data_IF_690045648938
#
_entry.id   IF_690045648938
#
_cell.length_a   1.000
_cell.length_b   1.000
_cell.length_c   1.000
_cell.angle_alpha   90.00
_cell.angle_beta   90.00
_cell.angle_gamma   90.00
#
_symmetry.space_group_name_H-M   'P 1'
#
loop_
_entity.id
_entity.type
_entity.pdbx_description
1 polymer ?
#
# COMPACT_ATOMS: atom_id res chain seq x y z
N UNK A 1 -8.32 15.66 7.78
CA UNK A 1 -8.77 16.80 8.49
C UNK A 1 -8.74 16.06 9.79
N UNK A 2 -8.79 15.11 10.67
CA UNK A 2 -8.46 14.97 11.92
C UNK A 2 -7.37 15.16 12.83
N UNK A 3 -6.32 15.03 11.96
CA UNK A 3 -4.74 15.08 12.17
C UNK A 3 -4.40 16.92 12.51
N UNK A 4 -5.24 17.53 11.37
CA UNK A 4 -5.09 19.13 11.55
C UNK A 4 -5.93 19.35 12.83
N UNK A 5 -7.13 19.09 12.70
CA UNK A 5 -8.08 19.68 14.01
C UNK A 5 -7.41 19.14 15.33
N UNK A 6 -6.62 18.12 15.61
CA UNK A 6 -5.86 17.73 16.43
C UNK A 6 -4.80 18.69 16.86
N UNK A 7 -3.90 18.79 15.73
CA UNK A 7 -2.89 19.96 15.49
C UNK A 7 -3.02 20.71 15.89
N UNK A 8 -4.31 21.67 15.86
CA UNK A 8 -4.84 23.21 15.65
C UNK A 8 -5.35 23.23 17.54
N UNK A 9 -5.65 22.21 18.01
CA UNK A 9 -6.53 21.97 19.37
C UNK A 9 -5.30 21.78 20.32
N UNK A 10 -3.85 21.60 19.85
CA UNK A 10 -3.10 21.31 20.82
C UNK A 10 -2.23 23.22 21.00
N UNK A 11 -2.32 24.06 21.69
CA UNK A 11 -1.82 24.92 21.55
C UNK A 11 -0.32 24.72 22.13
N UNK A 12 0.23 23.84 21.82
CA UNK A 12 1.82 23.29 22.40
C UNK A 12 2.41 23.35 21.06
N UNK A 13 1.96 23.40 19.99
CA UNK A 13 2.40 22.92 18.59
C UNK A 13 3.18 23.95 18.16
N UNK A 14 2.84 25.17 18.52
CA UNK A 14 3.21 26.76 17.97
C UNK A 14 3.01 27.08 16.61
N UNK A 15 1.66 26.32 16.09
CA UNK A 15 1.43 26.37 14.52
C UNK A 15 0.16 25.91 13.86
N UNK A 16 -0.88 26.90 13.23
CA UNK A 16 -2.00 25.93 13.26
C UNK A 16 -1.98 26.08 11.68
N UNK A 17 -2.76 25.11 10.88
CA UNK A 17 -3.05 24.50 9.68
C UNK A 17 -4.03 24.67 9.13
N UNK A 18 -4.16 25.74 8.22
CA UNK A 18 -5.67 25.89 7.58
C UNK A 18 -5.38 25.17 6.29
N UNK A 19 -6.30 23.81 6.12
CA UNK A 19 -6.48 23.02 4.70
C UNK A 19 -6.76 23.83 3.55
N UNK A 20 -6.51 23.60 2.41
CA UNK A 20 -6.83 23.77 1.14
C UNK A 20 -7.14 22.25 0.24
N UNK A 21 -8.83 22.04 0.08
CA UNK A 21 -9.33 21.31 -0.45
C UNK A 21 -9.51 21.26 -1.99
N UNK A 22 -9.24 20.00 -2.53
CA UNK A 22 -9.86 20.00 -3.98
C UNK A 22 -10.18 18.63 -4.40
N UNK A 23 -11.26 18.00 -5.24
CA UNK A 23 -11.54 17.16 -5.04
C UNK A 23 -11.93 16.43 -6.30
N UNK A 24 -10.48 15.39 -6.83
CA UNK A 24 -10.40 14.71 -8.13
C UNK A 24 -11.21 13.97 -8.75
N UNK A 25 -12.54 13.53 -7.88
CA UNK A 25 -13.42 13.10 -8.28
C UNK A 25 -12.79 11.50 -8.89
N UNK A 26 -11.97 10.67 -8.42
CA UNK A 26 -11.27 9.80 -8.98
C UNK A 26 -10.49 9.60 -10.01
N UNK A 27 -10.90 11.00 -10.74
CA UNK A 27 -10.31 10.83 -12.12
C UNK A 27 -8.25 11.57 -11.46
N UNK A 28 -7.51 10.06 -12.32
CA UNK A 28 -6.27 10.69 -11.74
C UNK A 28 -5.76 11.97 -12.69
N UNK A 29 -5.95 12.13 -14.04
CA UNK A 29 -5.69 13.43 -14.87
C UNK A 29 -6.13 14.76 -14.36
N UNK A 30 -6.67 15.01 -13.00
CA UNK A 30 -7.51 16.00 -12.07
C UNK A 30 -6.72 16.22 -11.26
N UNK A 31 -5.11 15.43 -10.43
CA UNK A 31 -4.53 15.55 -9.35
C UNK A 31 -3.76 16.48 -9.86
N UNK A 32 -2.56 16.64 -11.11
CA UNK A 32 -2.01 17.50 -11.28
C UNK A 32 -2.28 18.93 -11.30
N UNK A 33 -3.26 19.53 -12.06
CA UNK A 33 -3.81 20.69 -12.48
C UNK A 33 -4.62 21.27 -11.31
N UNK A 34 -5.73 20.37 -9.89
CA UNK A 34 -5.55 20.65 -8.99
C UNK A 34 -4.41 21.16 -8.03
N UNK A 35 -3.46 20.46 -7.69
CA UNK A 35 -2.20 20.60 -7.50
C UNK A 35 -1.57 21.84 -7.91
N UNK A 36 -1.42 22.19 -9.45
CA UNK A 36 -1.37 23.41 -9.43
C UNK A 36 -2.42 24.79 -9.17
N UNK A 37 -3.46 24.30 -9.05
CA UNK A 37 -4.15 25.55 -8.31
C UNK A 37 -4.30 25.85 -7.04
N UNK A 38 -4.08 24.60 -6.34
CA UNK A 38 -3.65 25.10 -4.82
C UNK A 38 -2.40 25.70 -4.72
N UNK A 39 -1.27 25.71 -5.38
CA UNK A 39 -0.02 26.59 -5.32
C UNK A 39 -0.45 27.79 -5.82
N UNK A 40 -0.89 28.06 -6.72
CA UNK A 40 -1.53 28.93 -7.47
C UNK A 40 -2.38 30.25 -6.82
N UNK A 41 -3.57 29.63 -6.16
CA UNK A 41 -4.73 30.35 -5.40
C UNK A 41 -4.05 30.54 -3.90
N UNK A 42 -2.87 29.51 -3.24
CA UNK A 42 -2.77 30.07 -1.95
C UNK A 42 -1.29 29.83 -1.43
N UNK A 43 -1.16 29.90 -0.30
CA UNK A 43 0.14 30.12 0.13
C UNK A 43 1.37 28.20 0.76
N UNK A 44 0.07 27.47 0.09
CA UNK A 44 0.58 26.13 0.49
C UNK A 44 1.15 25.41 -0.64
N UNK A 45 2.08 24.87 0.11
CA UNK A 45 3.75 23.89 -0.36
C UNK A 45 3.43 22.68 -0.18
N UNK A 46 2.93 22.18 0.79
CA UNK A 46 2.43 20.65 1.39
C UNK A 46 1.28 20.15 0.90
N UNK A 47 1.23 18.86 0.03
CA UNK A 47 0.05 18.26 -0.12
C UNK A 47 -0.25 17.09 0.53
N UNK A 48 -0.97 16.74 1.46
CA UNK A 48 -1.48 15.36 1.86
C UNK A 48 -2.39 14.49 0.87
N UNK A 49 -2.09 13.70 -0.02
CA UNK A 49 -3.28 12.70 -1.08
C UNK A 49 -2.53 12.26 -2.02
N UNK A 50 -2.68 11.74 -3.09
CA UNK A 50 -3.17 11.12 -4.20
C UNK A 50 -3.12 9.91 -3.57
N UNK A 51 -3.66 8.87 -4.56
CA UNK A 51 -4.14 7.56 -4.07
C UNK A 51 -3.26 6.50 -4.96
N UNK A 52 -4.01 6.48 -6.49
CA UNK A 52 -3.21 5.95 -7.57
C UNK A 52 -1.73 6.38 -7.30
N UNK A 53 -0.76 5.42 -7.93
CA UNK A 53 0.61 5.74 -8.55
C UNK A 53 0.70 6.74 -9.95
N UNK A 54 -0.56 6.63 -10.50
CA UNK A 54 -0.57 7.17 -11.79
C UNK A 54 -1.39 8.75 -11.36
N UNK A 55 -1.79 9.09 -10.28
CA UNK A 55 -2.13 10.73 -9.81
C UNK A 55 -0.90 11.17 -9.02
N UNK A 56 0.09 10.24 -8.24
CA UNK A 56 0.77 10.26 -7.85
C UNK A 56 2.40 11.27 -8.94
N UNK A 57 2.43 10.20 -9.99
CA UNK A 57 3.34 10.51 -11.12
C UNK A 57 3.26 11.40 -11.71
N UNK A 58 2.34 11.92 -11.98
CA UNK A 58 1.56 12.97 -12.91
C UNK A 58 1.69 14.65 -12.13
N UNK A 59 1.36 14.04 -10.38
CA UNK A 59 1.62 15.21 -9.55
C UNK A 59 2.98 15.85 -9.49
N UNK A 60 3.84 15.11 -9.08
CA UNK A 60 5.72 15.13 -9.52
C UNK A 60 5.85 16.36 -9.76
N UNK A 61 5.97 16.38 -11.38
CA UNK A 61 6.68 18.02 -11.75
C UNK A 61 5.78 18.95 -11.41
N UNK A 62 4.65 19.01 -11.22
CA UNK A 62 4.20 19.80 -10.45
C UNK A 62 4.57 20.76 -8.88
N UNK A 63 5.17 19.61 -8.51
CA UNK A 63 5.55 19.71 -7.35
C UNK A 63 7.38 20.28 -7.58
N UNK A 64 7.91 19.82 -8.10
CA UNK A 64 9.21 20.39 -8.75
C UNK A 64 9.47 21.36 -9.11
N UNK A 65 8.18 21.84 -10.18
CA UNK A 65 8.29 22.90 -10.34
C UNK A 65 8.11 24.52 -9.34
N UNK A 66 7.08 24.01 -8.17
CA UNK A 66 6.34 24.78 -7.50
C UNK A 66 7.36 25.03 -6.20
N UNK A 67 8.39 23.89 -5.86
CA UNK A 67 9.26 23.80 -4.80
C UNK A 67 7.85 23.06 -3.69
N UNK A 68 6.84 22.46 -4.25
CA UNK A 68 6.39 21.89 -2.82
C UNK A 68 6.52 20.49 -2.67
N UNK A 69 5.84 19.86 -1.70
CA UNK A 69 5.66 18.31 -1.09
C UNK A 69 4.74 17.69 -1.37
N UNK A 70 4.84 16.32 -1.69
CA UNK A 70 3.74 15.59 -1.59
C UNK A 70 3.42 14.63 -0.60
N UNK A 71 2.64 14.42 0.35
CA UNK A 71 3.08 13.22 1.81
C UNK A 71 2.03 12.03 1.64
N UNK A 72 2.53 11.22 0.78
CA UNK A 72 1.93 10.15 0.16
C UNK A 72 1.96 8.78 1.07
N UNK A 73 0.11 8.62 1.86
CA UNK A 73 0.17 7.85 2.39
C UNK A 73 -0.66 6.78 2.08
N UNK A 74 -0.57 5.89 0.76
CA UNK A 74 -1.27 4.99 -0.11
C UNK A 74 0.46 3.66 -0.01
N UNK A 75 0.23 2.73 -0.44
CA UNK A 75 0.85 1.68 -0.90
C UNK A 75 1.70 2.05 -2.24
N UNK A 76 2.69 1.23 -2.59
CA UNK A 76 3.18 1.60 -4.06
C UNK A 76 4.32 0.18 -4.06
N UNK A 77 4.41 0.22 -5.99
CA UNK A 77 5.07 -0.69 -6.27
C UNK A 77 6.16 -0.68 -6.10
N UNK A 78 7.19 0.43 -5.99
CA UNK A 78 8.36 0.40 -5.39
C UNK A 78 8.88 1.35 -6.71
N UNK A 79 10.27 1.50 -6.45
CA UNK A 79 11.33 2.32 -7.59
C UNK A 79 11.22 3.27 -8.45
N UNK A 80 11.05 4.11 -7.19
CA UNK A 80 10.85 5.79 -6.79
C UNK A 80 11.51 6.41 -5.60
N UNK A 81 12.29 7.21 -5.50
CA UNK A 81 12.86 7.86 -5.32
C UNK A 81 12.52 9.58 -5.16
N UNK A 82 11.76 10.68 -4.80
CA UNK A 82 11.94 12.05 -5.29
C UNK A 82 11.68 13.10 -3.84
N UNK A 83 12.58 13.93 -4.20
CA UNK A 83 13.11 14.83 -2.95
C UNK A 83 11.61 15.45 -2.54
N UNK A 84 10.82 15.58 -3.49
CA UNK A 84 9.16 16.13 -3.55
C UNK A 84 8.68 15.42 -3.19
N UNK A 85 8.55 13.94 -2.53
CA UNK A 85 7.60 12.80 -2.20
C UNK A 85 7.93 12.44 -0.74
N UNK A 86 7.27 12.65 0.24
CA UNK A 86 7.27 10.98 1.48
C UNK A 86 6.63 10.67 1.71
N UNK A 87 7.20 9.22 1.28
CA UNK A 87 6.43 7.76 1.09
C UNK A 87 5.63 7.17 2.42
N UNK A 88 4.79 7.41 3.17
CA UNK A 88 4.44 7.18 3.94
C UNK A 88 3.44 6.05 4.32
N UNK A 89 3.42 5.07 3.59
CA UNK A 89 2.71 4.01 3.45
C UNK A 89 3.63 3.02 2.40
N UNK A 90 3.75 1.54 3.33
CA UNK A 90 4.50 0.31 2.33
C UNK A 90 5.21 0.27 1.56
N UNK A 91 6.31 -0.04 0.71
CA UNK A 91 6.73 -0.31 -0.32
C UNK A 91 7.17 -1.41 -0.06
N UNK A 92 7.43 -2.36 -1.70
CA UNK A 92 7.52 -3.87 -1.80
C UNK A 92 7.95 -4.58 -0.84
N UNK A 93 9.19 -4.45 0.43
CA UNK A 93 10.03 -4.70 1.22
C UNK A 93 9.34 -5.22 2.54
N UNK A 94 8.09 -3.87 2.72
CA UNK A 94 6.83 -4.04 3.69
C UNK A 94 6.26 -4.55 3.33
N UNK A 95 5.54 -5.12 2.00
CA UNK A 95 4.17 -5.95 2.07
C UNK A 95 4.82 -6.51 1.35
N UNK A 96 4.17 -6.87 -0.16
CA UNK A 96 4.83 -7.92 -0.64
C UNK A 96 5.65 -9.33 -0.62
N UNK A 97 6.80 -8.71 -0.20
CA UNK A 97 7.92 -9.56 0.16
C UNK A 97 7.63 -10.28 1.43
N UNK A 98 7.37 -9.80 2.56
CA UNK A 98 6.61 -10.32 3.89
C UNK A 98 5.68 -11.10 3.80
N UNK A 99 4.42 -10.50 3.03
CA UNK A 99 3.20 -11.70 2.84
C UNK A 99 3.43 -12.56 1.66
N UNK A 100 4.44 -12.78 0.52
CA UNK A 100 4.66 -13.70 0.14
C UNK A 100 5.37 -14.72 1.15
N UNK A 101 6.75 -14.43 2.09
CA UNK A 101 7.23 -15.12 2.93
C UNK A 101 6.29 -15.85 3.62
N UNK A 102 5.22 -15.28 4.11
CA UNK A 102 3.86 -16.10 4.81
C UNK A 102 3.27 -16.81 4.17
N UNK A 103 3.13 -16.66 3.21
CA UNK A 103 1.88 -17.78 2.60
C UNK A 103 2.84 -18.80 1.84
N UNK A 104 3.78 -18.77 0.80
CA UNK A 104 4.78 -19.68 0.29
C UNK A 104 4.79 -21.07 0.84
N UNK A 105 5.17 -21.06 2.49
CA UNK A 105 5.68 -22.50 2.99
C UNK A 105 4.25 -22.77 3.50
N UNK A 106 3.12 -22.36 3.60
CA UNK A 106 1.64 -22.48 3.92
C UNK A 106 0.82 -23.26 2.76
N UNK A 107 1.10 -22.64 1.68
CA UNK A 107 0.44 -22.70 0.74
C UNK A 107 1.12 -23.68 -0.53
N UNK A 108 1.89 -23.43 -0.75
CA UNK A 108 2.99 -23.91 -2.11
C UNK A 108 3.12 -22.50 -2.94
N UNK A 109 4.23 -22.46 -3.54
CA UNK A 109 4.46 -21.80 -4.15
C UNK A 109 4.13 -20.54 -5.82
N UNK A 110 2.79 -21.77 -6.13
CA UNK A 110 2.55 -21.05 -7.42
C UNK A 110 1.45 -20.59 -7.78
N UNK A 111 1.31 -18.75 -8.17
CA UNK A 111 0.84 -18.26 -8.05
C UNK A 111 -0.21 -18.10 -9.22
N UNK A 112 -1.23 -16.90 -8.98
CA UNK A 112 -2.26 -16.61 -10.23
C UNK A 112 -2.05 -15.11 -9.74
N UNK A 113 -1.73 -14.25 -11.03
CA UNK A 113 -1.73 -12.46 -10.82
C UNK A 113 -2.83 -11.74 -11.27
N UNK A 114 -3.61 -11.07 -10.58
CA UNK A 114 -4.47 -10.05 -10.88
C UNK A 114 -4.02 -8.78 -10.61
N UNK A 115 -4.09 -7.84 -11.76
CA UNK A 115 -3.88 -6.39 -11.63
C UNK A 115 -4.85 -5.31 -12.37
N UNK A 116 -5.16 -4.46 -11.70
CA UNK A 116 -5.69 -3.34 -12.48
C UNK A 116 -4.55 -2.93 -13.29
N UNK A 117 -5.56 -2.30 -14.66
CA UNK A 117 -4.08 -2.30 -16.34
C UNK A 117 -3.64 -0.73 -16.27
N UNK A 118 -2.86 -0.47 -14.78
CA UNK A 118 -2.09 0.59 -14.62
C UNK A 118 -0.87 0.04 -13.98
N UNK A 119 -0.09 1.30 -14.04
CA UNK A 119 0.90 0.87 -13.51
C UNK A 119 1.37 0.20 -11.92
N UNK A 120 0.86 0.11 -10.95
CA UNK A 120 0.42 -0.20 -10.02
C UNK A 120 0.41 -1.82 -10.25
N UNK A 121 -0.63 -2.25 -10.94
CA UNK A 121 -0.62 -3.62 -11.41
C UNK A 121 0.48 -4.46 -12.50
N UNK A 122 1.01 -3.73 -12.94
CA UNK A 122 1.59 -3.94 -13.73
C UNK A 122 3.14 -4.32 -12.87
N UNK A 123 3.27 -3.03 -12.22
CA UNK A 123 5.21 -3.33 -11.65
C UNK A 123 4.62 -4.25 -10.49
N UNK A 124 3.63 -4.32 -9.65
CA UNK A 124 3.03 -5.02 -8.48
C UNK A 124 3.51 -6.78 -8.64
N UNK A 125 2.90 -6.97 -9.85
CA UNK A 125 3.05 -8.15 -10.84
C UNK A 125 4.39 -8.39 -11.00
N UNK A 126 5.18 -8.00 -11.68
CA UNK A 126 6.67 -8.29 -12.42
C UNK A 126 7.19 -8.73 -10.75
N UNK A 127 7.20 -7.82 -9.41
CA UNK A 127 8.10 -8.37 -8.41
C UNK A 127 7.02 -9.76 -7.96
N UNK A 128 6.11 -9.81 -8.23
CA UNK A 128 5.53 -10.88 -7.97
C UNK A 128 6.21 -12.37 -8.48
N UNK A 129 6.17 -11.94 -10.27
CA UNK A 129 6.95 -13.38 -10.85
C UNK A 129 8.04 -13.30 -10.47
N UNK A 130 9.03 -12.43 -9.73
CA UNK A 130 10.49 -12.78 -9.08
C UNK A 130 10.50 -13.93 -8.13
N UNK A 131 9.45 -12.52 -7.36
CA UNK A 131 9.62 -13.72 -5.66
C UNK A 131 8.86 -15.52 -5.87
N UNK A 132 7.56 -15.53 -6.85
CA UNK A 132 7.18 -16.96 -7.29
C UNK A 132 8.67 -17.35 -7.78
N UNK A 133 9.09 -17.19 -8.60
CA UNK A 133 10.11 -17.73 -9.33
C UNK A 133 11.28 -18.06 -8.28
N UNK A 134 11.58 -17.46 -7.54
CA UNK A 134 12.69 -17.32 -6.42
C UNK A 134 12.24 -18.46 -5.41
N UNK A 135 10.90 -18.41 -5.03
CA UNK A 135 10.40 -19.26 -4.37
C UNK A 135 10.37 -20.83 -5.13
N UNK A 136 10.76 -20.92 -6.08
CA UNK A 136 10.80 -22.07 -7.23
C UNK A 136 9.05 -22.48 -7.59
N UNK A 137 8.48 -21.27 -7.49
CA UNK A 137 6.79 -22.04 -7.94
C UNK A 137 7.20 -21.27 -9.28
N UNK A 138 5.78 -21.37 -9.88
CA UNK A 138 5.03 -21.11 -11.55
C UNK A 138 4.05 -19.83 -11.16
N UNK A 139 4.00 -19.18 -11.81
CA UNK A 139 2.67 -18.29 -12.43
C UNK A 139 1.98 -19.18 -13.28
N UNK A 140 0.96 -19.52 -12.61
CA UNK A 140 -0.26 -20.22 -13.75
C UNK A 140 -1.00 -19.57 -14.05
N UNK A 141 -1.22 -17.79 -14.36
CA UNK A 141 -1.90 -16.74 -14.80
C UNK A 141 -1.87 -16.00 -14.67
N UNK A 142 -1.64 -14.99 -15.35
CA UNK A 142 -1.27 -13.43 -15.12
C UNK A 142 -2.70 -12.29 -15.78
N UNK A 143 -3.19 -11.68 -15.21
CA UNK A 143 -4.52 -10.77 -16.17
C UNK A 143 -4.66 -9.24 -15.69
N UNK A 144 -4.90 -8.58 -16.55
CA UNK A 144 -5.17 -7.15 -16.33
C UNK A 144 -6.65 -6.77 -16.48
N UNK A 145 -7.29 -6.06 -15.56
CA UNK A 145 -8.86 -5.83 -15.53
C UNK A 145 -8.70 -4.14 -15.91
N UNK A 146 -9.67 -3.56 -16.80
CA UNK A 146 -9.47 -2.10 -16.79
C UNK A 146 -10.06 -1.96 -15.35
N UNK A 147 -9.98 -0.50 -15.01
CA UNK A 147 -10.82 -0.08 -13.45
C UNK A 147 -12.35 -0.03 -13.96
N UNK A 148 -12.60 -0.53 -12.80
CA UNK A 148 -14.41 -0.83 -13.24
C UNK A 148 -14.46 -1.77 -14.07
N UNK A 149 -13.73 -2.50 -14.08
CA UNK A 149 -14.84 -4.05 -14.95
C UNK A 149 -15.02 -4.73 -14.41
N UNK A 150 -16.29 -5.25 -14.40
CA UNK A 150 -16.63 -6.06 -13.46
C UNK A 150 -17.17 -7.77 -14.02
N UNK A 151 -17.00 -8.17 -15.06
CA UNK A 151 -17.21 -8.76 -16.46
C UNK A 151 -15.42 -10.34 -15.35
N UNK A 152 -16.06 -10.83 -14.70
CA UNK A 152 -14.38 -11.72 -13.88
C UNK A 152 -15.02 -13.15 -14.32
N UNK A 153 -16.13 -13.46 -15.43
CA UNK A 153 -16.58 -14.91 -15.64
C UNK A 153 -15.05 -15.71 -16.14
N UNK A 154 -14.74 -15.18 -17.12
CA UNK A 154 -13.47 -15.87 -18.01
C UNK A 154 -12.57 -15.99 -17.33
N UNK A 155 -11.99 -14.97 -16.34
CA UNK A 155 -10.90 -15.31 -15.34
C UNK A 155 -11.18 -15.90 -13.90
N UNK A 156 -12.06 -16.47 -13.48
CA UNK A 156 -13.15 -17.44 -12.33
C UNK A 156 -12.23 -18.85 -13.18
N UNK A 157 -13.11 -19.16 -14.55
CA UNK A 157 -12.98 -19.67 -15.64
C UNK A 157 -11.23 -20.98 -15.54
N UNK A 158 -10.07 -19.44 -15.53
CA UNK A 158 -8.64 -19.80 -15.85
C UNK A 158 -8.47 -20.05 -14.40
N UNK A 159 -8.25 -19.59 -13.33
CA UNK A 159 -8.17 -20.05 -11.90
C UNK A 159 -8.73 -21.47 -11.72
N UNK A 160 -10.25 -21.79 -12.20
CA UNK A 160 -10.96 -22.98 -11.90
C UNK A 160 -10.04 -24.43 -12.61
N UNK A 161 -9.44 -24.09 -13.80
CA UNK A 161 -8.88 -24.83 -14.74
C UNK A 161 -7.11 -24.62 -14.34
N UNK A 162 -6.65 -23.80 -13.71
CA UNK A 162 -4.68 -23.62 -13.41
C UNK A 162 -4.61 -24.05 -11.85
N UNK A 163 -5.65 -24.03 -10.93
CA UNK A 163 -5.77 -24.77 -9.78
C UNK A 163 -4.51 -24.06 -8.79
N UNK A 164 -3.96 -22.50 -8.75
CA UNK A 164 -2.63 -22.12 -8.27
C UNK A 164 -2.86 -22.25 -6.79
N UNK A 165 -1.84 -21.87 -5.90
CA UNK A 165 -1.93 -22.14 -4.72
C UNK A 165 -2.22 -20.94 -3.83
N UNK A 166 -2.00 -19.80 -4.50
CA UNK A 166 -2.63 -18.53 -3.88
C UNK A 166 -3.21 -17.45 -4.82
N UNK A 167 -4.18 -16.61 -5.15
CA UNK A 167 -4.35 -15.12 -6.13
C UNK A 167 -3.70 -13.71 -5.19
N UNK A 168 -3.17 -13.63 -5.90
CA UNK A 168 -2.09 -11.88 -5.68
C UNK A 168 -3.46 -10.73 -6.45
N UNK A 169 -3.93 -10.57 -5.73
CA UNK A 169 -5.11 -9.54 -6.05
C UNK A 169 -4.40 -8.07 -6.19
N UNK A 170 -4.24 -7.52 -6.63
CA UNK A 170 -3.69 -5.99 -6.96
C UNK A 170 -4.78 -5.37 -8.17
N UNK A 171 -6.03 -5.78 -7.96
CA UNK A 171 -7.50 -5.13 -8.64
C UNK A 171 -7.91 -4.01 -7.41
N UNK A 172 -8.41 -2.61 -8.00
CA UNK A 172 -8.99 -1.52 -6.94
C UNK A 172 -10.58 -1.55 -7.07
N UNK A 173 -10.89 -1.53 -6.68
CA UNK A 173 -12.37 -0.76 -6.01
C UNK A 173 -12.98 -1.71 -6.91
N UNK A 174 -14.05 -1.41 -7.43
CA UNK A 174 -15.81 -2.22 -7.93
C UNK A 174 -15.30 -3.62 -8.93
N UNK A 175 -13.80 -3.83 -9.25
CA UNK A 175 -13.17 -4.65 -10.01
C UNK A 175 -12.49 -5.48 -8.87
N UNK A 176 -12.07 -5.37 -7.87
CA UNK A 176 -11.56 -6.10 -7.02
C UNK A 176 -12.75 -6.87 -6.32
N UNK A 177 -13.94 -6.19 -5.85
CA UNK A 177 -15.25 -6.65 -4.87
C UNK A 177 -16.17 -7.43 -6.01
N UNK A 178 -16.19 -7.32 -7.44
CA UNK A 178 -16.54 -8.01 -8.34
C UNK A 178 -15.82 -9.75 -8.05
N UNK A 179 -14.50 -9.56 -8.50
CA UNK A 179 -13.15 -10.84 -8.12
C UNK A 179 -14.00 -11.80 -7.27
N UNK A 180 -13.91 -11.03 -6.01
CA UNK A 180 -13.76 -11.67 -4.52
C UNK A 180 -15.31 -12.33 -4.52
N UNK A 181 -16.13 -11.49 -5.22
CA UNK A 181 -17.49 -12.11 -4.68
C UNK A 181 -17.33 -13.52 -6.02
N UNK A 182 -16.87 -13.50 -6.99
CA UNK A 182 -17.06 -14.47 -8.12
C UNK A 182 -16.64 -15.76 -7.55
N UNK A 183 -15.02 -15.04 -6.65
CA UNK A 183 -13.96 -16.48 -6.06
C UNK A 183 -14.87 -17.01 -4.49
N UNK A 184 -15.80 -16.54 -3.80
CA UNK A 184 -16.00 -17.00 -2.80
C UNK A 184 -17.35 -17.81 -3.77
N UNK A 185 -17.72 -17.57 -4.26
CA UNK A 185 -18.93 -18.55 -5.21
C UNK A 185 -18.23 -19.87 -5.98
N UNK A 186 -17.10 -19.88 -6.19
CA UNK A 186 -16.15 -20.59 -6.85
C UNK A 186 -16.02 -21.56 -5.67
N UNK A 187 -15.58 -21.15 -4.32
CA UNK A 187 -14.70 -21.91 -3.00
C UNK A 187 -16.07 -22.55 -2.57
N UNK A 188 -17.29 -22.03 -2.35
CA UNK A 188 -18.49 -22.71 -2.19
C UNK A 188 -18.71 -23.97 -3.06
N UNK A 189 -18.25 -24.04 -4.70
CA UNK A 189 -18.66 -25.27 -5.42
C UNK A 189 -17.42 -26.32 -5.75
N UNK A 190 -16.12 -25.35 -4.95
CA UNK A 190 -14.78 -26.51 -4.81
C UNK A 190 -14.44 -26.08 -3.74
N UNK A 191 -14.32 -26.35 -2.71
CA UNK A 191 -13.46 -26.49 -1.34
C UNK A 191 -11.85 -26.24 -1.59
N UNK A 192 -11.19 -26.74 -1.98
CA UNK A 192 -9.83 -26.13 -2.78
C UNK A 192 -9.70 -24.48 -3.30
N UNK A 193 -10.68 -24.00 -3.19
CA UNK A 193 -10.50 -22.52 -3.37
C UNK A 193 -10.87 -21.91 -2.47
N UNK A 194 -11.33 -22.79 -1.17
CA UNK A 194 -11.48 -22.06 0.52
C UNK A 194 -10.38 -21.45 0.64
N UNK A 195 -10.32 -20.57 1.74
CA UNK A 195 -9.52 -19.24 1.86
C UNK A 195 -8.39 -19.83 2.67
N UNK A 196 -8.64 -21.65 3.59
CA UNK A 196 -7.69 -22.18 4.14
C UNK A 196 -6.84 -23.24 3.19
N UNK A 197 -7.55 -23.22 1.82
CA UNK A 197 -6.49 -24.24 0.48
C UNK A 197 -6.06 -23.03 -0.20
N UNK A 198 -6.62 -21.89 -0.48
CA UNK A 198 -6.18 -21.40 -2.01
C UNK A 198 -6.95 -19.98 -1.23
N UNK A 199 -5.76 -19.08 -0.68
CA UNK A 199 -5.92 -17.71 -0.43
C UNK A 199 -6.28 -16.78 -1.53
N UNK A 200 -7.09 -15.82 -1.35
CA UNK A 200 -6.67 -14.35 -2.21
C UNK A 200 -5.86 -13.68 -1.04
N UNK A 201 -4.45 -13.15 -1.76
CA UNK A 201 -3.90 -12.13 -0.70
C UNK A 201 -3.29 -10.85 -1.23
N UNK A 202 -3.46 -9.52 -0.81
CA UNK A 202 -3.44 -8.18 -1.23
C UNK A 202 -2.56 -7.42 -0.39
N UNK A 203 -1.81 -6.22 -1.08
CA UNK A 203 -1.43 -5.35 -0.85
C UNK A 203 -1.97 -4.35 -0.63
N UNK A 204 -3.31 -3.65 -0.93
CA UNK A 204 -3.50 -2.69 -0.91
C UNK A 204 -5.14 -2.70 -0.54
N UNK A 205 -5.56 -4.26 0.04
CA UNK A 205 -7.08 -3.96 0.77
C UNK A 205 -7.18 -3.82 1.99
N UNK A 206 -7.61 -2.60 2.68
CA UNK A 206 -7.74 -2.24 3.66
C UNK A 206 -9.17 -2.58 4.18
N UNK A 207 -9.18 -1.35 5.86
CA UNK A 207 -10.67 -1.60 6.08
C UNK A 207 -11.97 -0.68 5.18
N UNK A 208 -11.09 0.50 4.57
CA UNK A 208 -12.05 0.89 3.55
C UNK A 208 -13.15 -0.01 3.16
N UNK A 209 -12.36 -1.00 1.96
CA UNK A 209 -13.62 -2.01 1.65
C UNK A 209 -13.77 -3.37 1.82
N UNK A 210 -13.45 -3.10 3.58
CA UNK A 210 -14.95 -4.09 4.54
C UNK A 210 -16.27 -4.60 3.65
N UNK A 211 -16.82 -2.68 4.00
CA UNK A 211 -18.15 -3.06 4.06
C UNK A 211 -18.57 -3.23 2.54
N UNK A 212 -17.89 -2.71 1.69
CA UNK A 212 -18.09 -3.56 0.29
C UNK A 212 -17.81 -4.70 0.18
N UNK A 213 -16.88 -5.21 0.47
CA UNK A 213 -16.94 -6.81 0.07
C UNK A 213 -17.47 -7.79 0.81
N UNK A 214 -17.95 -7.38 1.73
CA UNK A 214 -18.81 -8.38 3.41
C UNK A 214 -18.03 -9.60 3.41
N UNK A 215 -18.99 -10.43 3.47
CA UNK A 215 -18.39 -12.05 3.76
C UNK A 215 -17.36 -12.52 2.43
N UNK A 216 -17.52 -11.91 1.26
CA UNK A 216 -16.52 -11.95 0.42
C UNK A 216 -14.94 -11.99 0.41
N UNK A 217 -14.71 -11.31 1.68
CA UNK A 217 -13.31 -11.10 1.88
C UNK A 217 -13.23 -12.00 2.76
N UNK A 218 -14.12 -12.94 3.82
CA UNK A 218 -13.87 -13.98 4.93
C UNK A 218 -12.32 -14.80 4.63
N UNK A 219 -11.63 -15.19 5.84
CA UNK A 219 -10.58 -16.07 5.48
C UNK A 219 -9.03 -15.37 4.45
N UNK A 220 -9.47 -14.13 3.55
CA UNK A 220 -8.25 -14.13 2.84
C UNK A 220 -7.20 -13.12 3.50
N UNK A 221 -6.28 -12.53 2.89
CA UNK A 221 -5.17 -12.06 3.90
C UNK A 221 -4.46 -10.61 2.68
N UNK A 222 -4.45 -10.05 3.94
CA UNK A 222 -3.92 -8.55 3.30
C UNK A 222 -2.65 -8.07 4.17
N UNK A 223 -1.75 -7.33 3.72
CA UNK A 223 -0.65 -7.04 4.53
C UNK A 223 -0.51 -5.24 5.07
N UNK A 224 -0.33 -4.68 5.83
CA UNK A 224 0.04 -3.48 5.69
C UNK A 224 0.52 -2.79 6.93
N UNK A 225 0.92 -1.43 7.11
CA UNK A 225 1.53 -0.90 8.33
C UNK A 225 0.67 -0.61 9.05
N UNK A 226 -1.21 -1.17 9.45
CA UNK A 226 -2.03 -0.46 10.06
C UNK A 226 -2.83 -1.34 9.72
N UNK A 227 -3.61 -1.98 10.72
CA UNK A 227 -5.02 -2.51 10.98
C UNK A 227 -5.91 -2.31 12.33
N UNK A 228 -6.95 -1.64 11.77
CA UNK A 228 -7.74 -1.40 13.19
C UNK A 228 -7.93 -2.13 14.22
N UNK A 229 -7.65 -1.46 15.49
CA UNK A 229 -7.98 -2.74 16.66
C UNK A 229 -9.33 -2.70 16.76
N UNK A 230 -9.67 -2.98 17.80
CA UNK A 230 -11.63 -2.76 18.58
C UNK A 230 -11.20 -1.82 20.01
N UNK A 231 -12.12 -0.99 20.20
CA UNK A 231 -12.21 -0.33 19.28
C UNK A 231 -11.04 0.86 18.13
N UNK A 232 -11.86 0.67 17.01
CA UNK A 232 -11.08 1.77 16.17
C UNK A 232 -10.20 3.15 16.31
N UNK A 233 -9.00 3.09 16.23
CA UNK A 233 -8.94 4.43 16.56
C UNK A 233 -8.67 5.22 15.10
N UNK A 234 -8.72 4.51 14.06
CA UNK A 234 -8.75 4.88 12.61
C UNK A 234 -9.45 4.45 11.79
N UNK A 235 -10.33 4.95 11.11
CA UNK A 235 -11.40 3.92 9.72
C UNK A 235 -10.33 3.47 8.77
N UNK A 236 -9.34 3.73 8.51
CA UNK A 236 -8.19 2.81 7.42
C UNK A 236 -6.45 3.19 7.70
N UNK A 237 -6.11 2.14 7.07
CA UNK A 237 -4.37 2.32 6.96
C UNK A 237 -4.16 3.56 6.47
N UNK A 238 -4.68 3.74 5.51
CA UNK A 238 -4.77 5.03 4.97
C UNK A 238 -5.02 6.91 5.50
N UNK A 239 -5.74 6.50 6.08
CA UNK A 239 -6.32 7.29 7.16
C UNK A 239 -5.13 7.37 8.30
N UNK A 240 -4.83 6.32 8.88
CA UNK A 240 -3.77 6.68 9.63
C UNK A 240 -2.65 6.87 9.07
N UNK A 241 -1.80 6.25 7.95
CA UNK A 241 -1.14 6.88 7.25
C UNK A 241 -0.85 8.34 7.17
N UNK A 242 -2.33 8.68 6.14
CA UNK A 242 -2.12 10.58 6.69
C UNK A 242 -2.02 11.48 7.78
N UNK A 243 -3.01 10.46 8.18
CA UNK A 243 -2.59 11.31 10.11
C UNK A 243 -1.05 11.72 10.55
N UNK A 244 -0.73 10.18 10.63
CA UNK A 244 0.80 10.13 10.63
C UNK A 244 1.57 11.58 9.92
N UNK A 245 1.46 11.46 8.32
CA UNK A 245 1.96 12.86 7.49
C UNK A 245 2.08 13.75 8.04
N UNK A 246 0.44 14.17 8.64
CA UNK A 246 0.48 15.68 9.05
C UNK A 246 1.04 16.09 10.60
N UNK A 247 1.07 14.68 11.59
CA UNK A 247 2.34 14.89 12.39
C UNK A 247 3.53 15.43 12.61
N UNK A 248 4.00 14.41 11.32
CA UNK A 248 5.45 14.88 11.11
C UNK A 248 5.77 15.95 10.29
N UNK A 249 4.37 16.30 9.28
CA UNK A 249 4.76 17.77 8.75
C UNK A 249 4.64 19.14 9.58
N UNK A 250 3.15 18.79 10.84
CA UNK A 250 3.89 19.33 11.76
C UNK A 250 4.83 19.78 12.57
N UNK A 251 5.34 18.92 13.17
CA UNK A 251 6.46 18.63 13.72
C UNK A 251 7.85 19.31 12.95
N UNK A 252 8.51 19.32 12.05
CA UNK A 252 9.57 19.86 11.31
C UNK A 252 8.81 21.27 10.91
N UNK A 253 7.29 21.78 10.58
CA UNK A 253 7.03 23.06 10.27
C UNK A 253 7.55 23.82 11.92
N UNK A 254 7.00 23.64 12.65
CA UNK A 254 6.88 23.83 14.05
C UNK A 254 8.33 24.76 14.21
N UNK A 255 8.99 24.20 14.23
CA UNK A 255 10.60 24.53 14.27
C UNK A 255 11.46 24.88 13.29
N UNK A 256 10.63 25.25 11.85
CA UNK A 256 11.06 25.48 10.62
C UNK A 256 9.63 26.00 9.45
N UNK A 257 8.94 26.99 9.82
CA UNK A 257 7.82 27.17 9.04
C UNK A 257 8.30 27.06 7.93
N UNK A 258 9.33 27.67 6.93
CA UNK A 258 9.77 27.91 5.91
C UNK A 258 10.19 26.91 5.21
N UNK A 259 10.18 25.28 5.70
CA UNK A 259 10.80 24.36 5.41
C UNK A 259 10.81 23.53 3.68
N UNK A 260 11.50 23.67 2.94
CA UNK A 260 10.90 23.16 1.55
C UNK A 260 11.77 21.38 1.76
N UNK A 261 11.83 20.71 0.45
CA UNK A 261 12.49 19.74 0.48
C UNK A 261 13.99 19.02 1.16
N UNK A 262 14.50 20.23 0.96
CA UNK A 262 16.12 19.90 1.63
C UNK A 262 16.21 20.12 2.92
N UNK A 263 15.48 20.80 3.47
CA UNK A 263 15.16 20.52 5.18
C UNK A 263 14.33 19.67 6.17
N UNK A 264 13.28 18.99 5.18
CA UNK A 264 12.75 17.55 5.24
C UNK A 264 13.58 16.83 5.31
N UNK A 265 14.30 16.21 4.23
CA UNK A 265 15.45 15.36 4.31
C UNK A 265 16.72 15.40 5.54
N UNK A 266 17.25 17.00 5.65
CA UNK A 266 18.15 17.07 6.83
C UNK A 266 17.09 16.57 8.21
N UNK A 267 15.87 17.51 8.51
CA UNK A 267 15.08 16.77 9.62
C UNK A 267 14.95 15.28 9.82
N UNK A 268 14.56 14.76 8.44
CA UNK A 268 14.62 12.89 8.89
C UNK A 268 16.08 12.34 8.69
N UNK A 269 17.44 12.68 8.19
CA UNK A 269 18.33 12.10 9.15
C UNK A 269 18.69 12.33 10.10
N UNK A 270 18.42 13.52 10.96
CA UNK A 270 18.92 13.57 12.66
C UNK A 270 17.48 13.29 13.76
N UNK A 271 16.50 12.65 13.17
CA UNK A 271 15.35 12.23 13.68
C UNK A 271 14.33 11.34 13.96
N UNK A 272 13.86 10.78 14.72
CA UNK A 272 11.90 10.22 14.63
C UNK A 272 11.44 10.92 15.18
N UNK A 273 10.12 10.27 15.00
CA UNK A 273 8.77 10.76 15.17
C UNK A 273 8.12 10.31 16.04
N UNK A 274 7.52 11.23 17.05
CA UNK A 274 6.31 9.98 17.29
C UNK A 274 4.82 10.76 16.71
N UNK A 275 4.31 9.38 15.93
CA UNK A 275 2.87 9.61 15.42
C UNK A 275 2.16 8.32 15.76
N UNK A 276 1.05 8.48 15.69
CA UNK A 276 0.06 7.64 16.24
C UNK A 276 -0.01 6.11 15.54
N UNK A 277 1.02 5.67 14.40
CA UNK A 277 1.39 4.60 14.04
C UNK A 277 2.32 4.23 15.28
N UNK A 278 3.23 5.08 15.96
CA UNK A 278 4.17 4.61 16.61
C UNK A 278 5.26 5.40 16.47
N UNK A 279 6.51 5.47 17.36
CA UNK A 279 7.58 6.14 16.83
C UNK A 279 8.04 6.00 15.64
N UNK A 280 8.13 6.90 14.22
CA UNK A 280 8.76 6.07 12.75
C UNK A 280 10.15 7.26 12.71
N UNK A 281 10.60 6.51 11.74
CA UNK A 281 11.75 7.09 10.82
C UNK A 281 11.24 7.30 9.35
N UNK A 282 12.35 7.99 9.06
CA UNK A 282 11.95 8.28 7.46
C UNK A 282 13.51 8.49 6.91
N UNK A 283 13.90 7.59 5.59
CA UNK A 283 14.88 7.45 5.54
C UNK A 283 15.38 9.19 4.94
N UNK A 284 16.47 9.56 4.79
CA UNK A 284 16.62 10.96 4.39
C UNK A 284 16.83 10.81 2.76
N UNK A 285 17.39 9.88 2.36
CA UNK A 285 17.55 9.66 0.54
C UNK A 285 16.59 9.39 -0.02
N UNK A 286 15.91 8.31 0.39
CA UNK A 286 14.76 7.72 -0.40
C UNK A 286 13.21 8.37 0.12
N UNK A 287 13.15 9.40 1.30
CA UNK A 287 11.96 9.88 1.57
C UNK A 287 10.98 8.83 2.00
N UNK A 288 11.24 7.40 2.22
CA UNK A 288 10.65 6.39 2.84
C UNK A 288 10.31 6.36 4.25
N UNK A 289 9.18 6.13 4.88
CA UNK A 289 8.90 5.52 6.50
C UNK A 289 9.75 3.82 6.18
N UNK A 290 9.73 3.75 7.63
CA UNK A 290 10.21 3.07 8.58
C UNK A 290 9.03 2.70 8.92
N UNK A 291 8.20 1.31 8.90
CA UNK A 291 6.83 1.06 8.95
C UNK A 291 6.63 -0.35 9.53
N UNK A 292 5.86 -0.70 10.78
CA UNK A 292 5.14 -1.62 11.11
C UNK A 292 4.84 -2.82 9.49
N UNK A 293 4.72 -3.65 10.12
CA UNK A 293 4.37 -4.52 8.72
C UNK A 293 3.54 -5.64 9.48
N UNK A 294 2.10 -5.58 9.51
CA UNK A 294 0.94 -6.54 9.58
C UNK A 294 0.45 -7.18 8.81
N UNK A 295 0.43 -9.14 8.97
CA UNK A 295 -0.58 -9.15 8.12
C UNK A 295 -1.43 -9.74 9.10
N UNK A 296 -2.97 -9.22 8.01
CA UNK A 296 -4.33 -9.46 8.86
C UNK A 296 -4.90 -10.36 7.86
N UNK A 297 -5.86 -10.86 8.98
CA UNK A 297 -6.59 -11.76 8.11
C UNK A 297 -8.20 -11.53 8.27
N UNK A 298 -8.82 -11.01 7.17
CA UNK A 298 -10.60 -10.55 7.00
C UNK A 298 -11.12 -11.41 7.95
N UNK A 299 -11.57 -10.99 8.85
CA UNK A 299 -12.79 -12.07 9.84
C UNK A 299 -14.10 -10.46 10.26
N UNK A 300 -15.33 -11.03 10.04
CA UNK A 300 -16.18 -10.92 10.61
C UNK A 300 -16.40 -8.98 10.59
N UNK A 301 -15.69 -8.25 9.67
CA UNK A 301 -16.03 -7.16 9.39
C UNK A 301 -14.76 -6.33 10.14
N UNK A 302 -13.47 -6.98 10.20
CA UNK A 302 -12.01 -6.49 11.00
C UNK A 302 -11.10 -7.38 9.92
N UNK A 303 -9.70 -6.78 10.64
CA UNK A 303 -8.33 -7.67 9.97
C UNK A 303 -7.92 -8.47 11.62
N UNK A 304 -8.09 -9.56 11.39
CA UNK A 304 -7.29 -10.38 13.08
C UNK A 304 -6.21 -10.04 12.46
N UNK A 305 -5.10 -9.79 13.00
CA UNK A 305 -3.58 -9.84 13.42
C UNK A 305 -3.44 -11.37 13.39
N UNK A 306 -2.20 -11.54 12.04
CA UNK A 306 -2.05 -12.98 11.52
C UNK A 306 -0.27 -12.73 12.16
N UNK A 307 0.44 -11.56 11.94
CA UNK A 307 1.62 -11.55 11.98
C UNK A 307 1.97 -10.05 11.86
N UNK A 308 2.94 -9.83 13.20
CA UNK A 308 3.36 -8.44 12.87
C UNK A 308 4.86 -8.61 13.04
N UNK A 309 5.41 -7.63 12.58
CA UNK A 309 6.96 -7.25 12.51
C UNK A 309 6.94 -5.05 13.03
N UNK A 310 7.44 -4.99 14.07
CA UNK A 310 7.14 -3.56 14.27
C UNK A 310 8.23 -2.66 13.61
N UNK A 311 8.71 -3.08 13.07
CA UNK A 311 10.06 -1.94 12.91
C UNK A 311 10.53 -2.44 11.57
N UNK A 312 10.09 -2.42 10.06
CA UNK A 312 10.88 -2.21 8.90
C UNK A 312 11.42 -1.11 7.87
N UNK A 313 12.50 -0.99 7.90
CA UNK A 313 13.26 0.04 7.04
C UNK A 313 12.84 -0.26 5.37
N UNK A 314 12.48 0.89 5.10
CA UNK A 314 12.46 0.59 3.61
C UNK A 314 13.24 0.28 2.85
N UNK A 315 12.88 -0.83 1.46
CA UNK A 315 13.77 -0.74 0.52
C UNK A 315 13.04 -0.60 -0.81
N UNK A 316 12.55 0.11 -1.10
CA UNK A 316 11.65 0.51 -2.30
C UNK A 316 12.74 -0.04 -3.57
N UNK A 317 13.82 -0.19 -3.75
CA UNK A 317 13.92 -1.26 -4.72
C UNK A 317 14.59 -2.33 -4.72
N UNK A 318 14.33 -2.75 -3.49
CA UNK A 318 14.68 -4.32 -3.38
C UNK A 318 15.90 -4.45 -3.28
N UNK A 319 16.81 -3.60 -2.84
CA UNK A 319 18.33 -3.36 -2.85
C UNK A 319 19.19 -4.69 -1.88
N UNK A 320 18.70 -4.71 -1.09
CA UNK A 320 18.66 -5.84 0.45
C UNK A 320 17.95 -6.79 0.60
N UNK A 321 16.89 -7.04 -0.80
CA UNK A 321 16.75 -8.82 -0.41
C UNK A 321 17.51 -9.83 -0.45
N UNK A 322 16.93 -11.15 -0.01
CA UNK A 322 17.41 -11.87 -0.33
C UNK A 322 16.87 -12.92 -0.40
N UNK A 323 16.68 -13.43 -1.47
CA UNK A 323 15.58 -14.71 -1.52
C UNK A 323 16.20 -15.93 -0.29
N UNK A 324 17.35 -16.55 -0.61
CA UNK A 324 17.73 -17.52 0.50
C UNK A 324 17.57 -16.86 1.73
N UNK A 325 17.22 -15.63 2.33
CA UNK A 325 17.00 -15.19 3.41
C UNK A 325 14.89 -15.39 3.85
N UNK A 326 14.42 -14.99 2.51
CA UNK A 326 13.13 -15.01 1.99
C UNK A 326 12.55 -16.50 2.00
N UNK A 327 13.03 -17.47 1.56
CA UNK A 327 12.22 -19.03 1.11
C UNK A 327 13.26 -19.93 1.41
N UNK A 328 14.24 -19.58 1.92
CA UNK A 328 15.07 -20.23 2.71
C UNK A 328 16.07 -20.91 1.05
N UNK A 329 17.01 -21.66 1.03
CA UNK A 329 17.94 -22.29 -0.03
C UNK A 329 17.07 -22.65 -0.93
N UNK A 330 17.26 -22.86 -2.22
CA UNK A 330 16.50 -23.73 -3.34
C UNK A 330 17.09 -25.08 -2.67
N UNK A 331 16.30 -26.63 -2.67
CA UNK A 331 16.88 -28.14 -2.87
C UNK A 331 16.27 -28.07 -3.93
N UNK A 332 17.95 -27.84 -4.55
CA UNK A 332 18.73 -28.47 -5.59
C UNK A 332 18.68 -29.82 -5.84
N UNK A 333 17.71 -30.38 -6.95
CA UNK A 333 17.40 -31.92 -6.95
C UNK A 333 18.52 -32.32 -8.43
N UNK A 334 19.35 -32.68 -7.99
CA UNK A 334 20.03 -33.57 -8.87
C UNK A 334 19.22 -34.16 -10.16
N UNK A 335 19.15 -33.83 -11.41
CA UNK A 335 18.11 -34.87 -12.20
C UNK A 335 19.34 -35.44 -13.43
N UNK A 336 19.54 -36.80 -12.48
CA UNK A 336 19.95 -37.94 -13.23
C UNK A 336 19.34 -38.48 -13.96
#
# INVERSE_FOLDING_TARGET
MRAIADINADRSSGIELVPVERDPQSNADRYATLCEDIFRTSSARHVVGCVTSWSRKETIPVLEKAGGMLWYACPYEGFEANEHVVYMHACPNQHLVPLMAHVVPRFGANGFLLGSNYIWGWEMNRVARDLIADAGGKVLGERYLRIGETDVSRLIAEIRATRPNFILNNLIGTSSYAFLAAYRDLAAEDAAFSPENCPVISCNLTEGELPAIGESGKGHLSVGPYFAPRPAAFASSFEASAYASVQVMADVLSRKPDAGPAEFSKAFAGQRFSTRLGPIGIDAHSQHATLPVIIGRIADGFFEVVSREDEVAPDPYLSRYDPAKTFGRPRLRVVS
#
